data_IF_329029162211
#
_entry.id   IF_329029162211
#
_cell.length_a   1.000
_cell.length_b   1.000
_cell.length_c   1.000
_cell.angle_alpha   90.00
_cell.angle_beta   90.00
_cell.angle_gamma   90.00
#
_symmetry.space_group_name_H-M   'P 1'
#
loop_
_entity.id
_entity.type
_entity.pdbx_description
1 polymer ?
#
# COMPACT_ATOMS: atom_id res chain seq x y z
N UNK A 1 2.68 24.26 4.68
CA UNK A 1 2.31 24.52 5.89
C UNK A 1 1.72 23.75 6.18
N UNK A 2 1.79 22.65 7.11
CA UNK A 2 0.84 21.74 8.01
C UNK A 2 0.31 22.85 9.65
N UNK A 3 -0.71 22.29 10.11
CA UNK A 3 -0.80 22.85 11.59
C UNK A 3 -1.69 21.90 12.01
N UNK A 4 -1.56 21.89 13.46
CA UNK A 4 -2.26 21.33 14.48
C UNK A 4 -4.01 22.12 14.42
N UNK A 5 -4.82 21.02 14.31
CA UNK A 5 -6.47 21.30 14.05
C UNK A 5 -6.71 21.84 12.68
N UNK A 6 -5.99 22.39 12.16
CA UNK A 6 -6.28 23.34 10.95
C UNK A 6 -5.64 22.73 9.76
N UNK A 7 -5.39 21.69 9.34
CA UNK A 7 -4.86 21.18 7.77
C UNK A 7 -3.64 21.70 7.42
N UNK A 8 -3.88 21.41 6.20
CA UNK A 8 -2.75 21.66 5.24
C UNK A 8 -2.77 23.22 4.69
N UNK A 9 -2.43 24.52 4.57
CA UNK A 9 -2.05 25.34 3.85
C UNK A 9 -1.35 25.48 2.81
N UNK A 10 -1.51 25.64 1.89
CA UNK A 10 -1.16 25.65 0.75
C UNK A 10 -1.03 26.93 0.06
N UNK A 11 0.17 27.47 -0.78
CA UNK A 11 0.32 28.45 -1.57
C UNK A 11 0.10 28.60 -3.09
N UNK A 12 -0.26 28.74 -4.04
CA UNK A 12 -0.35 28.45 -5.22
C UNK A 12 1.03 29.62 -5.59
N UNK A 13 1.74 29.34 -6.90
CA UNK A 13 2.53 30.17 -8.02
C UNK A 13 2.04 31.63 -7.62
N UNK A 14 0.60 31.71 -8.08
CA UNK A 14 0.07 33.15 -8.24
C UNK A 14 0.30 33.86 -6.77
N UNK A 15 0.68 33.28 -5.38
CA UNK A 15 0.37 33.89 -4.06
C UNK A 15 -0.65 33.37 -3.44
N UNK A 16 -2.00 32.61 -4.26
CA UNK A 16 -3.14 32.81 -3.60
C UNK A 16 -2.91 31.67 -2.54
N UNK A 17 -3.71 31.79 -1.19
CA UNK A 17 -4.05 30.77 -0.28
C UNK A 17 -4.95 29.86 -0.47
N UNK A 18 -4.97 28.19 0.13
CA UNK A 18 -5.94 27.65 0.01
C UNK A 18 -5.65 26.73 1.37
N UNK A 19 -6.28 26.57 2.26
CA UNK A 19 -6.32 25.42 2.56
C UNK A 19 -7.16 23.99 3.03
N UNK A 20 -6.23 22.57 3.19
CA UNK A 20 -6.84 21.82 2.75
C UNK A 20 -7.27 21.02 4.20
N UNK A 21 -8.50 20.68 4.65
CA UNK A 21 -8.86 20.24 5.85
C UNK A 21 -10.01 18.92 5.50
N UNK A 22 -10.32 17.83 6.26
CA UNK A 22 -10.95 16.79 6.65
C UNK A 22 -12.32 17.28 5.50
N UNK A 23 -12.46 18.53 5.45
CA UNK A 23 -13.94 18.96 5.40
C UNK A 23 -13.84 19.61 3.44
N UNK A 24 -12.82 19.91 3.36
CA UNK A 24 -12.66 20.46 2.09
C UNK A 24 -11.90 19.74 1.14
N UNK A 25 -11.26 18.49 1.33
CA UNK A 25 -10.18 17.42 0.45
C UNK A 25 -10.30 16.23 1.03
N UNK A 26 -9.59 14.63 1.08
CA UNK A 26 -9.60 13.59 1.38
C UNK A 26 -8.05 13.78 2.22
N UNK A 27 -7.57 14.95 3.69
CA UNK A 27 -7.10 14.70 4.01
C UNK A 27 -7.65 13.88 6.00
N UNK A 28 -6.72 13.17 6.25
CA UNK A 28 -7.49 11.87 6.67
C UNK A 28 -7.51 12.47 8.00
N UNK A 29 -6.86 13.22 8.52
CA UNK A 29 -6.53 14.27 10.19
C UNK A 29 -6.71 15.62 9.61
N UNK A 30 -6.85 16.60 10.45
CA UNK A 30 -6.17 18.14 10.42
C UNK A 30 -5.17 18.45 10.75
N UNK A 31 -4.73 16.95 12.08
CA UNK A 31 -3.34 17.21 12.32
C UNK A 31 -2.12 17.05 11.80
N UNK A 32 -2.02 17.62 10.76
CA UNK A 32 -0.86 17.50 10.03
C UNK A 32 0.41 17.95 10.78
N UNK A 33 1.65 17.02 11.15
CA UNK A 33 2.57 16.62 11.77
C UNK A 33 4.32 16.22 10.57
N UNK A 34 3.95 16.25 9.82
CA UNK A 34 5.00 16.01 8.58
C UNK A 34 4.41 16.14 6.98
N UNK A 35 5.79 16.55 6.74
CA UNK A 35 5.34 17.33 5.02
C UNK A 35 6.92 16.78 4.27
N UNK A 36 7.07 15.83 3.23
CA UNK A 36 8.14 15.51 2.57
C UNK A 36 7.32 15.47 0.90
N UNK A 37 8.25 16.61 0.38
CA UNK A 37 7.97 16.91 -0.84
C UNK A 37 8.74 15.61 -1.94
N UNK A 38 8.20 15.27 -2.96
CA UNK A 38 9.02 14.41 -4.23
C UNK A 38 8.54 14.81 -5.93
N UNK A 39 8.96 14.36 -6.43
CA UNK A 39 9.06 14.79 -7.98
C UNK A 39 7.87 15.28 -8.36
N UNK A 40 6.41 14.35 -7.81
CA UNK A 40 5.21 14.36 -8.18
C UNK A 40 4.15 15.13 -7.81
N UNK A 41 4.39 14.97 -6.32
CA UNK A 41 3.82 15.36 -5.07
C UNK A 41 4.53 16.08 -4.02
N UNK A 42 3.22 15.48 -2.89
CA UNK A 42 3.30 16.24 -1.75
C UNK A 42 2.88 14.66 -1.02
N UNK A 43 3.58 14.61 0.27
CA UNK A 43 3.68 13.37 1.14
C UNK A 43 3.09 14.14 2.44
N UNK A 44 2.27 13.86 3.21
CA UNK A 44 1.57 14.67 4.44
C UNK A 44 0.98 13.69 5.38
N UNK A 45 1.81 13.70 6.32
CA UNK A 45 1.48 12.51 7.57
C UNK A 45 0.94 13.73 8.76
N UNK A 46 -0.15 12.58 9.07
CA UNK A 46 -1.42 13.33 10.42
C UNK A 46 -1.05 12.08 11.02
N UNK A 47 -2.11 12.19 12.06
CA UNK A 47 -2.95 11.62 13.14
C UNK A 47 -3.93 10.33 12.58
N UNK A 48 -4.44 10.36 11.43
CA UNK A 48 -5.11 9.96 11.09
C UNK A 48 -4.08 8.71 9.51
N UNK A 49 -3.26 8.83 9.44
CA UNK A 49 -2.90 8.29 8.61
C UNK A 49 -1.75 9.61 7.48
N UNK A 50 -1.68 8.35 6.31
CA UNK A 50 -0.91 9.60 5.44
C UNK A 50 -1.75 9.70 3.77
N UNK A 51 -1.73 11.05 3.68
CA UNK A 51 -2.34 11.32 2.21
C UNK A 51 -0.97 11.79 1.26
N UNK A 52 -1.27 11.38 0.24
CA UNK A 52 -0.68 12.07 -0.90
C UNK A 52 -0.89 12.65 -1.31
N UNK A 53 -0.68 13.90 -2.00
CA UNK A 53 -1.04 15.04 -2.89
C UNK A 53 -0.44 15.02 -4.24
N UNK A 54 -0.85 14.62 -5.57
CA UNK A 54 -0.11 15.21 -6.99
C UNK A 54 -0.30 16.55 -7.30
N UNK A 55 1.02 16.78 -7.86
CA UNK A 55 0.94 17.95 -8.91
C UNK A 55 -0.19 18.52 -9.65
N UNK A 56 -0.96 17.21 -10.15
CA UNK A 56 -2.22 17.44 -10.75
C UNK A 56 -3.39 17.83 -9.93
N UNK A 57 -2.86 17.91 -8.51
CA UNK A 57 -4.20 17.90 -7.26
C UNK A 57 -5.09 16.51 -6.92
N UNK A 58 -4.38 15.98 -7.53
CA UNK A 58 -5.78 14.24 -7.39
C UNK A 58 -4.80 14.12 -5.59
N UNK A 59 -6.02 13.24 -5.25
CA UNK A 59 -5.05 13.37 -3.81
C UNK A 59 -5.31 11.34 -3.46
N UNK A 60 -4.28 10.56 -2.31
CA UNK A 60 -4.38 9.26 -2.66
C UNK A 60 -4.32 9.14 -0.69
N UNK A 61 -5.33 7.98 0.03
CA UNK A 61 -5.13 8.12 1.07
C UNK A 61 -4.22 6.97 1.69
N UNK A 62 -3.48 6.83 2.82
CA UNK A 62 -2.73 5.59 3.38
C UNK A 62 -2.76 5.55 4.87
N UNK A 63 -3.88 4.30 4.99
CA UNK A 63 -3.85 3.95 6.20
C UNK A 63 -3.85 2.56 6.61
N UNK A 64 -3.79 2.32 7.85
CA UNK A 64 -3.52 1.00 8.57
C UNK A 64 -3.83 -0.33 7.64
N UNK A 65 -5.14 0.20 7.55
CA UNK A 65 -6.33 -0.64 6.76
C UNK A 65 -5.67 -1.16 5.27
N UNK A 66 -4.98 -0.09 4.51
CA UNK A 66 -4.97 -0.32 3.16
C UNK A 66 -3.44 -0.23 2.69
N UNK A 67 -2.39 0.19 3.63
CA UNK A 67 -1.61 0.35 2.73
C UNK A 67 0.16 -0.17 3.53
N UNK A 68 -0.28 -1.30 4.63
CA UNK A 68 1.26 -1.66 5.39
C UNK A 68 1.29 -0.57 6.31
N UNK A 69 0.47 0.14 6.66
CA UNK A 69 0.95 1.60 7.67
C UNK A 69 0.65 0.29 9.27
N UNK A 70 1.81 0.67 10.49
CA UNK A 70 1.50 -0.21 11.43
C UNK A 70 0.61 1.05 12.22
N UNK A 71 0.13 1.66 12.05
CA UNK A 71 -0.82 2.82 12.65
C UNK A 71 -0.68 4.22 12.00
N UNK A 72 -2.02 4.30 12.34
CA UNK A 72 -2.53 5.45 11.66
C UNK A 72 -2.18 6.93 12.30
N UNK A 73 -1.60 6.82 13.40
CA UNK A 73 -1.24 8.15 14.25
C UNK A 73 0.66 8.33 13.69
N UNK A 74 0.55 8.79 12.74
CA UNK A 74 2.35 9.41 12.64
C UNK A 74 2.65 10.47 13.40
N UNK A 75 4.03 10.45 13.35
CA UNK A 75 4.91 11.39 13.87
C UNK A 75 5.98 11.84 13.12
N UNK A 76 6.28 11.28 12.09
CA UNK A 76 7.34 11.49 11.07
C UNK A 76 7.47 11.23 9.81
N UNK A 77 7.41 11.81 8.60
CA UNK A 77 7.38 10.92 7.24
C UNK A 77 9.07 11.43 6.76
N UNK A 78 9.78 10.71 5.92
CA UNK A 78 10.95 11.13 5.34
C UNK A 78 11.37 10.45 4.02
N UNK A 79 11.77 11.34 2.75
CA UNK A 79 11.61 10.19 1.31
C UNK A 79 12.56 9.33 1.46
N UNK A 80 12.39 7.72 0.72
CA UNK A 80 13.08 7.12 0.59
C UNK A 80 14.52 7.55 -0.61
N UNK A 81 14.44 8.81 -1.53
CA UNK A 81 15.16 9.00 -2.83
C UNK A 81 14.61 7.92 -3.97
N UNK A 82 14.25 7.43 -3.65
CA UNK A 82 13.10 6.03 -5.01
C UNK A 82 11.84 6.28 -5.15
N UNK A 83 10.90 7.25 -4.94
CA UNK A 83 9.90 7.36 -4.79
C UNK A 83 8.56 7.08 -3.24
N UNK A 84 9.33 6.44 -2.89
CA UNK A 84 8.55 5.99 -1.46
C UNK A 84 9.21 6.81 -0.13
N UNK A 85 8.70 6.04 0.40
CA UNK A 85 8.65 6.65 2.09
C UNK A 85 9.28 6.23 3.40
N UNK A 86 10.09 6.42 4.18
CA UNK A 86 10.24 6.19 5.68
C UNK A 86 9.18 6.81 6.66
N UNK A 87 8.04 6.13 7.05
CA UNK A 87 7.46 6.97 8.07
C UNK A 87 7.13 6.18 9.52
N UNK A 88 7.34 7.01 10.41
CA UNK A 88 7.52 6.88 12.32
C UNK A 88 5.94 7.27 12.53
N UNK A 89 5.55 6.20 13.60
CA UNK A 89 3.98 6.25 14.25
C UNK A 89 3.96 5.78 15.53
N UNK A 90 3.25 5.91 16.04
CA UNK A 90 2.97 4.82 17.18
C UNK A 90 3.15 3.55 17.43
N UNK A 91 2.83 3.08 15.79
CA UNK A 91 3.19 1.08 15.62
C UNK A 91 4.73 1.03 15.59
N UNK A 92 5.54 2.36 15.27
CA UNK A 92 7.10 1.68 15.01
C UNK A 92 7.74 2.95 13.63
N UNK A 93 8.50 1.92 13.08
CA UNK A 93 8.74 2.65 11.71
C UNK A 93 8.47 1.82 10.18
N UNK A 94 7.82 1.98 10.13
CA UNK A 94 7.73 1.43 8.11
C UNK A 94 8.25 1.99 7.08
N UNK A 95 8.43 1.15 6.36
CA UNK A 95 9.37 1.63 4.74
C UNK A 95 7.90 1.43 3.53
N UNK A 96 7.30 2.61 3.00
CA UNK A 96 6.74 2.29 2.60
C UNK A 96 6.51 2.54 0.75
N UNK A 97 7.11 1.73 0.22
CA UNK A 97 8.00 1.76 -1.37
C UNK A 97 6.34 2.12 -2.08
N UNK A 98 6.49 3.07 -2.64
CA UNK A 98 5.43 3.82 -4.27
C UNK A 98 6.82 3.88 -5.36
N UNK A 99 5.92 3.72 -6.45
CA UNK A 99 6.84 3.59 -7.55
C UNK A 99 7.73 2.68 -8.55
N UNK A 100 7.37 1.37 -7.38
CA UNK A 100 8.03 0.25 -8.42
C UNK A 100 7.52 0.28 -9.35
N UNK A 101 6.35 0.38 -10.27
CA UNK A 101 5.82 0.41 -11.24
C UNK A 101 6.45 1.28 -12.07
N UNK A 102 6.88 2.54 -11.75
CA UNK A 102 7.78 3.82 -12.64
C UNK A 102 8.78 3.39 -13.07
N UNK A 103 9.43 2.81 -11.94
CA UNK A 103 11.11 2.13 -12.19
C UNK A 103 11.30 1.16 -13.32
N UNK A 104 9.82 -0.03 -13.32
CA UNK A 104 10.01 -0.67 -14.18
C UNK A 104 9.70 -0.32 -15.54
N UNK A 105 9.29 1.28 -15.78
CA UNK A 105 8.93 1.62 -17.12
C UNK A 105 10.54 1.82 -18.13
N UNK A 106 11.35 1.92 -16.83
CA UNK A 106 12.64 2.49 -17.63
C UNK A 106 13.14 1.38 -18.85
N UNK A 107 12.67 0.40 -18.32
CA UNK A 107 12.83 -1.45 -19.89
C UNK A 107 11.65 -1.28 -20.35
N UNK A 108 10.25 -0.86 -19.94
CA UNK A 108 9.27 -1.02 -21.28
C UNK A 108 9.55 0.33 -22.28
N UNK A 109 8.58 0.04 -23.18
CA UNK A 109 7.98 1.26 -24.50
C UNK A 109 6.73 1.37 -24.03
N UNK A 110 6.37 2.92 -24.64
CA UNK A 110 5.75 4.04 -23.72
C UNK A 110 4.04 3.13 -23.72
N UNK A 111 4.22 2.44 -24.57
CA UNK A 111 2.87 1.92 -24.80
C UNK A 111 2.55 0.83 -23.57
N UNK A 112 3.74 -0.09 -23.06
CA UNK A 112 3.59 -0.98 -22.19
C UNK A 112 3.47 -0.60 -20.86
N UNK A 113 4.67 0.83 -20.67
CA UNK A 113 4.43 1.57 -19.41
C UNK A 113 2.95 2.24 -18.84
N UNK A 114 2.02 2.61 -20.05
CA UNK A 114 1.30 2.91 -19.63
C UNK A 114 0.25 2.54 -19.14
N UNK A 115 0.11 1.25 -19.87
CA UNK A 115 -0.95 -0.32 -19.28
C UNK A 115 -0.40 -0.50 -18.40
N UNK A 116 0.92 -0.41 -17.81
CA UNK A 116 1.40 -0.69 -16.53
C UNK A 116 1.08 0.24 -15.38
N UNK A 117 0.82 1.34 -15.59
CA UNK A 117 0.57 2.68 -14.76
C UNK A 117 -0.78 2.92 -14.69
N UNK A 118 -1.48 2.46 -15.96
CA UNK A 118 -3.36 2.79 -15.49
C UNK A 118 -3.99 1.61 -16.01
N UNK A 119 -3.64 0.75 -16.39
CA UNK A 119 -3.91 -0.79 -15.95
C UNK A 119 -4.26 -1.38 -14.93
N UNK A 120 -5.49 -1.97 -14.33
CA UNK A 120 -5.58 -3.02 -12.80
C UNK A 120 -5.06 -4.03 -13.67
N UNK A 121 -4.25 -4.50 -12.53
CA UNK A 121 -3.73 -5.91 -12.82
C UNK A 121 -3.42 -6.76 -11.38
N UNK A 122 -4.21 -7.71 -11.49
CA UNK A 122 -4.11 -8.85 -10.55
C UNK A 122 -3.22 -9.83 -10.76
N UNK A 123 -2.44 -10.32 -9.75
CA UNK A 123 -1.64 -11.61 -9.75
C UNK A 123 -2.54 -12.22 -8.45
N UNK A 124 -2.85 -13.73 -8.73
CA UNK A 124 -3.74 -14.81 -8.03
C UNK A 124 -2.63 -15.57 -7.98
N UNK A 125 -1.77 -15.56 -6.49
CA UNK A 125 -1.50 -17.04 -6.03
C UNK A 125 -2.26 -18.10 -4.86
N UNK A 126 -2.63 -19.15 -5.47
CA UNK A 126 -3.07 -20.08 -4.86
C UNK A 126 -2.06 -20.83 -4.12
N UNK A 127 -1.85 -20.93 -2.74
CA UNK A 127 -0.92 -21.56 -1.37
C UNK A 127 -2.05 -22.71 -0.92
N UNK A 128 -2.06 -23.81 -1.32
CA UNK A 128 -3.02 -25.21 -1.25
C UNK A 128 -2.28 -26.10 -0.27
N UNK A 129 -2.79 -26.60 0.64
CA UNK A 129 -2.20 -27.88 1.30
C UNK A 129 -3.16 -28.17 2.46
N UNK A 130 -3.71 -29.22 2.34
CA UNK A 130 -4.56 -29.94 2.70
C UNK A 130 -4.87 -29.43 4.63
N UNK A 131 -5.49 -29.69 4.93
CA UNK A 131 -5.52 -29.43 6.80
C UNK A 131 -5.53 -30.81 7.37
N UNK A 132 -4.58 -32.16 6.90
CA UNK A 132 -4.51 -33.03 7.33
C UNK A 132 -3.18 -33.17 7.88
N UNK A 133 -3.84 -33.51 9.21
CA UNK A 133 -2.59 -33.51 10.37
C UNK A 133 -0.91 -34.09 9.81
N UNK A 134 -1.35 -34.79 8.53
CA UNK A 134 0.20 -35.64 8.16
C UNK A 134 0.67 -34.96 6.79
N UNK A 135 0.29 -33.80 6.64
CA UNK A 135 0.49 -32.93 5.39
C UNK A 135 1.61 -31.88 5.64
N UNK A 136 3.12 -32.37 5.17
CA UNK A 136 4.06 -32.48 5.29
C UNK A 136 5.12 -31.37 4.38
N UNK A 137 3.43 -31.60 3.63
CA UNK A 137 3.94 -30.13 2.11
C UNK A 137 3.52 -28.66 2.18
N UNK A 138 2.81 -28.50 3.67
CA UNK A 138 2.42 -27.01 3.78
C UNK A 138 3.38 -26.36 4.06
N UNK A 139 4.32 -26.48 4.99
CA UNK A 139 5.62 -25.74 5.07
C UNK A 139 6.63 -25.44 3.24
N UNK A 140 6.50 -26.58 2.61
CA UNK A 140 7.07 -26.10 1.73
C UNK A 140 6.09 -25.41 0.34
N UNK A 141 4.66 -25.58 0.24
CA UNK A 141 4.24 -24.85 -0.08
C UNK A 141 3.93 -23.28 0.23
N UNK A 142 4.10 -22.81 1.66
CA UNK A 142 4.42 -21.85 2.04
C UNK A 142 5.53 -21.35 1.49
N UNK A 143 6.39 -21.58 2.24
CA UNK A 143 7.76 -21.08 1.01
C UNK A 143 8.02 -21.05 -0.11
N UNK A 144 7.57 -21.54 -1.06
CA UNK A 144 7.16 -21.57 -2.42
C UNK A 144 6.10 -19.95 -2.81
N UNK A 145 5.25 -20.28 -2.04
CA UNK A 145 4.12 -18.91 -2.32
C UNK A 145 5.10 -17.83 -1.61
N UNK A 146 5.35 -17.79 -0.54
CA UNK A 146 6.14 -16.31 -0.12
C UNK A 146 7.59 -15.46 -1.09
N UNK A 147 7.97 -16.61 -1.81
CA UNK A 147 9.04 -16.74 -3.26
C UNK A 147 8.57 -16.04 -4.06
N UNK A 148 7.12 -16.21 -4.90
CA UNK A 148 6.43 -16.21 -5.99
C UNK A 148 5.77 -14.59 -5.30
N UNK A 149 5.11 -14.44 -4.15
CA UNK A 149 4.65 -13.21 -3.63
C UNK A 149 6.30 -11.80 -4.03
N UNK A 150 7.13 -12.45 -2.69
CA UNK A 150 8.54 -11.43 -3.04
C UNK A 150 8.50 -11.29 -4.64
N UNK A 151 8.96 -12.11 -5.36
CA UNK A 151 9.04 -11.88 -7.04
C UNK A 151 8.14 -11.02 -7.71
N UNK A 152 6.49 -11.31 -7.39
CA UNK A 152 6.05 -10.23 -7.99
C UNK A 152 6.11 -9.01 -7.77
N UNK A 153 6.32 -8.32 -6.61
CA UNK A 153 6.94 -7.07 -5.74
C UNK A 153 7.62 -6.72 -6.36
N UNK A 154 8.69 -7.63 -6.53
CA UNK A 154 10.18 -6.96 -7.43
C UNK A 154 9.53 -6.81 -8.55
N UNK A 155 8.76 -7.65 -9.21
CA UNK A 155 7.98 -7.00 -10.45
C UNK A 155 7.21 -5.91 -10.20
N UNK A 156 7.25 -4.99 -9.35
CA UNK A 156 6.72 -4.42 -9.11
C UNK A 156 4.62 -4.21 -8.74
N UNK A 157 4.32 -5.40 -8.67
CA UNK A 157 2.62 -5.85 -8.24
C UNK A 157 2.98 -4.80 -7.18
N UNK A 158 1.98 -3.85 -6.12
CA UNK A 158 1.25 -3.75 -5.08
C UNK A 158 1.09 -4.76 -4.19
N UNK A 159 0.97 -4.77 -3.31
CA UNK A 159 0.40 -5.69 -2.05
C UNK A 159 -1.48 -5.56 -2.42
N UNK A 160 -1.73 -5.03 -2.76
CA UNK A 160 -2.90 -4.26 -3.50
C UNK A 160 -3.63 -5.72 -4.73
N UNK A 161 -2.81 -5.34 -5.32
CA UNK A 161 -2.39 -6.48 -6.83
C UNK A 161 -2.16 -7.55 -6.63
N UNK A 162 -1.68 -8.23 -5.36
CA UNK A 162 -1.27 -9.69 -5.34
C UNK A 162 -2.36 -10.31 -4.53
N UNK A 163 -3.41 -11.40 -5.01
CA UNK A 163 -4.75 -12.15 -4.05
C UNK A 163 -3.63 -13.12 -3.77
N UNK A 164 -3.36 -13.57 -2.37
CA UNK A 164 -3.11 -15.11 -1.73
C UNK A 164 -4.29 -15.48 -1.21
N UNK A 165 -4.51 -16.95 -2.04
CA UNK A 165 -5.74 -17.57 -1.74
C UNK A 165 -5.04 -18.35 -0.57
N UNK A 166 -5.43 -18.56 0.37
CA UNK A 166 -4.63 -19.62 1.42
C UNK A 166 -5.70 -19.75 2.63
N UNK A 167 -5.36 -20.89 3.45
CA UNK A 167 -6.42 -21.19 4.54
C UNK A 167 -5.80 -20.42 5.83
N UNK A 168 -4.68 -19.88 5.50
CA UNK A 168 -3.57 -19.13 6.48
C UNK A 168 -4.62 -17.91 7.09
N UNK A 169 -4.68 -17.57 8.70
CA UNK A 169 -5.73 -15.91 8.32
C UNK A 169 -4.20 -14.93 8.54
N UNK A 170 -3.42 -15.33 8.71
CA UNK A 170 -2.09 -13.66 8.67
C UNK A 170 -1.38 -14.28 7.89
N UNK A 171 -0.71 -13.67 6.96
CA UNK A 171 0.96 -13.18 6.74
C UNK A 171 0.88 -11.87 6.50
N UNK A 172 2.85 -11.78 6.63
CA UNK A 172 3.43 -11.04 6.64
C UNK A 172 4.76 -11.08 5.57
N UNK A 173 4.59 -11.11 4.76
CA UNK A 173 5.39 -11.96 3.56
C UNK A 173 6.12 -10.97 3.20
N UNK A 174 6.28 -9.39 3.22
CA UNK A 174 7.06 -8.09 3.23
C UNK A 174 7.53 -8.12 4.67
N UNK A 175 7.62 -8.63 5.69
CA UNK A 175 8.70 -8.36 6.37
C UNK A 175 8.97 -7.22 7.58
N UNK A 176 7.64 -6.90 7.26
CA UNK A 176 7.16 -5.85 8.11
C UNK A 176 6.42 -5.32 9.87
N UNK A 177 5.63 -6.97 10.03
CA UNK A 177 5.18 -7.03 11.25
C UNK A 177 4.03 -7.10 10.69
N UNK A 178 3.23 -6.32 9.83
CA UNK A 178 1.99 -6.34 9.47
C UNK A 178 0.99 -7.40 9.03
N UNK A 179 0.10 -7.78 8.79
CA UNK A 179 -0.84 -8.61 8.14
C UNK A 179 -0.97 -7.87 6.47
N UNK A 180 -0.30 -8.52 5.53
CA UNK A 180 -0.70 -7.92 4.43
C UNK A 180 -1.32 -7.41 3.29
N UNK A 181 -2.52 -8.02 4.44
CA UNK A 181 -4.06 -8.48 3.80
C UNK A 181 -4.28 -8.84 3.07
N UNK A 182 -4.11 -10.50 3.18
CA UNK A 182 -4.75 -11.30 2.18
C UNK A 182 -6.05 -10.95 2.60
N UNK A 183 -6.92 -10.90 0.89
CA UNK A 183 -8.70 -11.13 0.69
C UNK A 183 -9.00 -12.79 0.67
N UNK A 184 -9.51 -12.58 1.72
CA UNK A 184 -9.69 -13.96 1.93
C UNK A 184 -9.26 -15.65 1.81
N UNK A 185 -8.06 -14.83 2.94
CA UNK A 185 -8.23 -16.69 3.67
C UNK A 185 -9.42 -16.52 4.99
N UNK A 186 -10.73 -17.55 4.91
CA UNK A 186 -11.38 -17.83 5.73
C UNK A 186 -10.91 -18.21 6.93
N UNK A 187 -10.52 -17.59 7.88
CA UNK A 187 -10.92 -18.32 9.12
C UNK A 187 -11.00 -19.61 9.17
N UNK A 188 -10.45 -20.48 9.70
CA UNK A 188 -10.56 -21.48 10.31
C UNK A 188 -11.52 -22.69 9.39
N UNK A 189 -11.67 -22.35 8.42
CA UNK A 189 -12.54 -22.88 7.19
C UNK A 189 -11.80 -23.76 5.81
N UNK A 190 -12.35 -24.25 4.92
CA UNK A 190 -11.92 -24.43 3.71
C UNK A 190 -12.04 -23.32 2.77
N UNK A 191 -11.08 -23.05 1.34
CA UNK A 191 -11.74 -22.39 0.48
C UNK A 191 -12.54 -22.75 -0.37
N UNK A 192 -13.35 -22.03 -1.03
CA UNK A 192 -14.56 -21.46 -1.74
C UNK A 192 -14.44 -21.21 -2.77
N UNK A 193 -15.43 -21.78 -3.85
CA UNK A 193 -15.51 -21.03 -5.40
C UNK A 193 -16.14 -19.88 -5.31
N UNK A 194 -16.87 -18.99 -4.49
CA UNK A 194 -17.24 -17.79 -3.92
C UNK A 194 -16.12 -16.66 -3.59
N UNK A 195 -15.09 -17.60 -2.94
CA UNK A 195 -13.63 -16.70 -2.24
C UNK A 195 -13.12 -16.20 -3.86
N UNK A 196 -12.79 -17.42 -4.37
CA UNK A 196 -12.36 -17.34 -6.33
C UNK A 196 -12.94 -16.28 -6.84
N UNK A 197 -14.25 -16.40 -6.72
CA UNK A 197 -15.13 -15.46 -7.50
C UNK A 197 -15.01 -13.78 -6.99
N UNK A 198 -14.65 -13.63 -5.82
CA UNK A 198 -14.36 -12.21 -5.03
C UNK A 198 -12.89 -11.57 -5.67
N UNK A 199 -12.17 -12.86 -5.36
CA UNK A 199 -10.81 -12.44 -6.32
C UNK A 199 -10.97 -11.66 -7.59
N UNK A 200 -11.71 -12.51 -8.21
CA UNK A 200 -12.28 -11.94 -9.91
C UNK A 200 -12.65 -10.99 -10.39
N UNK A 201 -13.31 -10.63 -9.47
CA UNK A 201 -14.49 -9.27 -9.32
C UNK A 201 -13.75 -7.99 -9.57
N UNK A 202 -12.76 -7.59 -9.79
CA UNK A 202 -11.66 -6.46 -9.76
C UNK A 202 -12.00 -5.72 -11.22
#
# INVERSE_FOLDING_TARGET
VGFKDGGLAYRSLTGEWTTYNTKTSELPDNNVVALVRDNDGLWIGTNGGIAYRSTGGEWTVYNSDNSGLPNNSIKAIESDGTGGIWETGDGGLAHLSFGQKNALCTDLNQADCQSLLTGKRAAIIIAGGGNQLTNTLWDTTESISNYIYKLLNKRGFLNEEIYYLSPKSWADFNGDGLNDRIVDAPNDRPLTVEDIREALQW
#
